data_IF_855809977616
#
_entry.id   IF_855809977616
#
_cell.length_a   1.000
_cell.length_b   1.000
_cell.length_c   1.000
_cell.angle_alpha   90.00
_cell.angle_beta   90.00
_cell.angle_gamma   90.00
#
_symmetry.space_group_name_H-M   'P 1'
#
loop_
_entity.id
_entity.type
_entity.pdbx_description
1 polymer ?
#
# COMPACT_ATOMS: atom_id res chain seq x y z
N UNK A 1 -7.68 -4.73 -5.94
CA UNK A 1 -6.83 -3.97 -6.37
C UNK A 1 -5.41 -4.13 -5.37
N UNK A 2 -4.74 -3.93 -5.10
CA UNK A 2 -3.25 -4.33 -3.93
C UNK A 2 -2.36 -3.14 -3.83
N UNK A 3 -2.14 -2.94 -3.07
CA UNK A 3 -1.07 -2.09 -2.00
C UNK A 3 0.17 -2.76 -1.48
N UNK A 4 1.90 -2.92 -2.00
CA UNK A 4 2.43 -3.22 -1.24
C UNK A 4 3.76 -2.05 -0.60
N UNK A 5 4.08 -2.24 0.79
CA UNK A 5 4.37 -0.70 1.22
C UNK A 5 5.61 -1.33 2.06
N UNK A 6 6.78 -0.74 1.85
CA UNK A 6 7.63 -1.22 2.74
C UNK A 6 8.41 0.12 3.46
N UNK A 7 8.72 -0.20 4.88
CA UNK A 7 8.78 1.16 5.79
C UNK A 7 10.16 1.42 6.43
N UNK A 8 11.54 2.03 5.98
CA UNK A 8 12.53 1.59 6.51
C UNK A 8 12.93 2.82 7.45
N UNK A 9 12.78 2.26 9.04
CA UNK A 9 13.25 3.04 10.17
C UNK A 9 13.68 2.41 11.07
N UNK A 10 14.89 2.98 11.57
CA UNK A 10 15.47 2.41 12.72
C UNK A 10 14.89 2.38 14.22
N UNK A 11 14.20 3.91 14.09
CA UNK A 11 13.57 4.23 15.39
C UNK A 11 12.32 5.03 14.95
N UNK A 12 10.94 4.69 15.42
CA UNK A 12 10.86 4.09 16.60
C UNK A 12 10.77 2.32 16.00
N UNK A 13 10.83 1.22 16.81
CA UNK A 13 9.92 -0.08 16.04
C UNK A 13 9.18 -0.19 15.67
N UNK A 14 8.76 -0.46 14.72
CA UNK A 14 7.27 0.14 14.05
C UNK A 14 6.62 -1.85 14.10
N UNK A 15 7.12 -2.57 14.19
CA UNK A 15 6.88 -4.01 14.25
C UNK A 15 5.36 -4.35 15.46
N UNK A 16 5.75 -3.97 16.81
CA UNK A 16 4.58 -3.87 17.39
C UNK A 16 3.41 -3.36 16.79
N UNK A 17 3.47 -2.09 16.05
CA UNK A 17 2.20 -1.24 15.12
C UNK A 17 1.67 -1.78 13.87
N UNK A 18 2.18 -2.97 13.98
CA UNK A 18 1.88 -4.05 12.41
C UNK A 18 0.58 -3.66 11.77
N UNK A 19 -0.51 -4.49 12.94
CA UNK A 19 -1.89 -4.77 12.87
C UNK A 19 -2.63 -3.05 12.88
N UNK A 20 -2.52 -2.37 13.87
CA UNK A 20 -3.14 -0.93 13.52
C UNK A 20 -2.94 0.15 12.31
N UNK A 21 -1.73 -0.40 11.60
CA UNK A 21 -1.24 0.66 10.52
C UNK A 21 -1.68 -0.18 9.75
N UNK A 22 -1.61 -1.69 9.47
CA UNK A 22 -2.81 -1.88 8.39
C UNK A 22 -3.84 -2.16 8.50
N UNK A 23 -4.69 -1.90 9.21
CA UNK A 23 -5.94 -1.83 9.48
C UNK A 23 -6.66 -0.44 9.08
N UNK A 24 -5.34 0.89 9.64
CA UNK A 24 -5.88 2.04 9.46
C UNK A 24 -6.03 1.98 7.68
N UNK A 25 -4.56 1.35 7.39
CA UNK A 25 -4.27 1.50 5.46
C UNK A 25 -5.55 0.95 4.78
N UNK A 26 -5.91 -0.38 5.26
CA UNK A 26 -6.94 -1.62 4.82
C UNK A 26 -8.13 -0.11 4.76
N UNK A 27 -8.98 0.26 6.06
CA UNK A 27 -10.08 1.47 6.13
C UNK A 27 -9.90 2.35 5.41
N UNK A 28 -8.68 3.26 4.94
CA UNK A 28 -8.27 4.20 4.27
C UNK A 28 -8.24 3.80 2.67
N UNK A 29 -8.05 3.09 2.06
CA UNK A 29 -7.68 2.74 0.79
C UNK A 29 -8.59 2.52 -0.44
N UNK A 30 -9.22 1.24 0.76
CA UNK A 30 -10.22 0.46 0.35
C UNK A 30 -11.83 0.79 1.12
N UNK A 31 -12.07 1.66 1.49
CA UNK A 31 -12.95 2.21 2.05
C UNK A 31 -14.02 0.99 2.62
N UNK A 32 -14.17 -0.49 2.94
CA UNK A 32 -15.00 -1.43 2.60
C UNK A 32 -15.09 -1.88 1.39
N UNK A 33 -14.21 -1.54 0.36
CA UNK A 33 -14.70 -2.66 -0.79
C UNK A 33 -13.52 -3.29 -0.94
N UNK A 34 -13.63 -4.13 -1.96
CA UNK A 34 -12.38 -5.31 -2.01
C UNK A 34 -10.63 -4.57 -2.18
N UNK A 35 -9.71 -4.82 -1.34
CA UNK A 35 -8.27 -5.13 -1.82
C UNK A 35 -7.26 -5.52 -0.61
N UNK A 36 -6.43 -5.75 -1.32
CA UNK A 36 -5.28 -5.85 0.10
C UNK A 36 -4.30 -4.86 0.13
N UNK A 37 -3.87 -5.00 1.50
CA UNK A 37 -2.47 -3.99 1.80
C UNK A 37 -1.43 -5.66 2.09
N UNK A 38 -0.03 -4.80 1.84
CA UNK A 38 0.94 -6.17 2.68
C UNK A 38 1.98 -4.82 2.47
N UNK A 39 2.44 -4.88 3.87
CA UNK A 39 3.05 -3.85 4.66
C UNK A 39 4.21 -4.47 5.51
N UNK A 40 5.31 -4.35 5.00
CA UNK A 40 6.64 -4.68 5.55
C UNK A 40 7.70 -3.62 6.22
N UNK A 41 8.22 -3.78 7.48
CA UNK A 41 9.10 -2.74 8.84
C UNK A 41 10.66 -3.34 8.39
N UNK A 42 11.63 -2.53 7.70
CA UNK A 42 12.81 -3.02 7.94
C UNK A 42 13.29 -1.87 8.62
N UNK A 43 14.74 -2.33 9.54
CA UNK A 43 15.35 -1.30 9.90
C UNK A 43 16.60 -0.64 8.98
N UNK A 44 17.30 0.37 9.10
CA UNK A 44 18.48 0.98 8.58
C UNK A 44 20.12 -0.07 9.06
N UNK A 45 19.73 -0.86 9.75
CA UNK A 45 21.01 -1.47 10.30
C UNK A 45 22.13 -1.09 11.31
N UNK A 46 21.83 0.62 11.55
CA UNK A 46 22.84 1.69 11.77
C UNK A 46 23.48 1.78 11.04
N UNK A 47 22.93 1.68 9.37
CA UNK A 47 24.01 2.84 8.33
C UNK A 47 23.11 3.67 7.65
N UNK A 48 23.55 4.47 7.28
CA UNK A 48 23.20 5.78 6.56
C UNK A 48 21.99 6.98 7.44
N UNK A 49 21.26 7.73 7.16
CA UNK A 49 20.77 8.72 7.73
C UNK A 49 19.49 7.60 8.42
N UNK A 50 18.64 6.66 8.10
CA UNK A 50 17.85 6.06 8.26
C UNK A 50 18.47 4.89 9.53
N UNK A 51 19.24 4.05 9.52
CA UNK A 51 19.91 3.66 10.81
C UNK A 51 20.45 4.68 11.78
N UNK A 52 21.09 6.05 11.24
CA UNK A 52 21.39 6.78 12.73
C UNK A 52 19.97 7.08 13.09
N UNK A 53 19.04 7.03 12.58
CA UNK A 53 17.52 7.66 12.96
C UNK A 53 17.20 8.91 12.63
N UNK A 54 18.19 9.41 12.01
CA UNK A 54 18.00 11.20 11.02
C UNK A 54 16.70 11.11 10.15
N UNK A 55 15.63 9.80 9.49
CA UNK A 55 14.98 9.86 8.95
C UNK A 55 14.55 8.64 8.71
N UNK A 56 13.26 8.78 8.17
CA UNK A 56 12.67 7.61 7.90
C UNK A 56 12.20 7.55 6.72
N UNK A 57 11.92 6.83 5.98
CA UNK A 57 11.54 6.25 4.38
C UNK A 57 10.01 5.42 4.28
N UNK A 58 9.61 5.32 2.84
CA UNK A 58 8.39 4.18 2.82
C UNK A 58 8.52 4.54 0.91
N UNK A 59 8.35 3.16 0.86
CA UNK A 59 8.33 3.02 -0.62
C UNK A 59 6.90 2.34 -0.76
N UNK A 60 6.25 2.37 -1.64
CA UNK A 60 4.54 1.95 -1.88
C UNK A 60 4.21 1.62 -3.83
N UNK A 61 4.10 0.29 -3.82
CA UNK A 61 3.32 0.06 -5.02
C UNK A 61 2.01 -0.50 -5.27
N UNK A 62 1.30 0.23 -6.05
CA UNK A 62 0.01 0.03 -5.98
C UNK A 62 -0.08 -0.28 -7.43
N UNK A 63 -1.21 -1.32 -7.20
CA UNK A 63 -1.91 -2.12 -8.44
C UNK A 63 -3.40 -0.79 -8.85
N UNK A 64 -3.61 -0.25 -9.33
CA UNK A 64 -4.98 0.41 -10.37
C UNK A 64 -5.43 -0.15 -11.55
N UNK A 65 -6.86 -0.05 -10.58
CA UNK A 65 -7.56 -0.13 -12.08
C UNK A 65 -8.60 0.17 -12.87
N UNK A 66 -8.80 0.75 -14.00
CA UNK A 66 -9.55 1.03 -14.44
C UNK A 66 -11.00 1.37 -13.99
N UNK A 67 -12.21 1.74 -13.39
CA UNK A 67 -13.31 2.01 -13.60
C UNK A 67 -14.32 2.34 -14.41
N UNK A 68 -14.58 1.53 -14.75
CA UNK A 68 -15.48 2.18 -16.30
C UNK A 68 -16.44 3.16 -15.94
N UNK A 69 -16.42 4.04 -16.30
CA UNK A 69 -17.46 5.24 -16.14
C UNK A 69 -18.86 4.83 -17.14
N UNK A 70 -19.58 4.57 -16.35
CA UNK A 70 -20.38 4.03 -16.72
C UNK A 70 -21.84 4.81 -17.48
N UNK A 71 -21.21 5.15 -18.62
CA UNK A 71 -22.04 5.64 -19.83
C UNK A 71 -21.59 4.90 -20.84
N UNK A 72 -22.56 3.87 -21.65
CA UNK A 72 -22.57 2.69 -22.58
C UNK A 72 -21.62 2.07 -23.12
N UNK A 73 -21.28 0.86 -22.25
CA UNK A 73 -20.62 0.09 -23.11
C UNK A 73 -22.02 -1.21 -23.12
N UNK A 74 -22.67 -1.42 -24.48
CA UNK A 74 -23.78 -2.14 -25.13
C UNK A 74 -23.15 -2.82 -25.79
N UNK A 75 -22.71 -4.41 -25.54
CA UNK A 75 -22.54 -5.51 -26.50
C UNK A 75 -22.97 -5.44 -27.47
N UNK A 76 -23.19 -4.48 -28.53
CA UNK A 76 -23.43 -4.61 -29.80
C UNK A 76 -22.89 -5.02 -31.00
N UNK A 77 -23.15 -5.96 -31.12
CA UNK A 77 -22.06 -6.73 -32.29
C UNK A 77 -20.99 -7.62 -31.97
N UNK A 78 -21.09 -8.57 -32.64
CA UNK A 78 -22.08 -9.69 -33.73
C UNK A 78 -20.88 -10.41 -33.91
N UNK A 79 -21.43 -12.06 -34.41
CA UNK A 79 -20.75 -12.95 -35.12
C UNK A 79 -20.18 -12.47 -36.12
N UNK A 80 -19.06 -13.12 -36.22
CA UNK A 80 -18.69 -13.33 -37.98
C UNK A 80 -17.42 -14.29 -37.55
#
# INVERSE_FOLDING_TARGET
MSVDAVVNAQVPRLASMHGPILDSLSRVLFRGGEGSVSLKFKSGEGTGDVGKGEAMRCWAIAGIQRVGTGVGDEPGGGRI
#
